data_IF_196683441440
#
_entry.id   IF_196683441440
#
_cell.length_a   1.000
_cell.length_b   1.000
_cell.length_c   1.000
_cell.angle_alpha   90.00
_cell.angle_beta   90.00
_cell.angle_gamma   90.00
#
_symmetry.space_group_name_H-M   'P 1'
#
loop_
_entity.id
_entity.type
_entity.pdbx_description
1 polymer ?
#
# COMPACT_ATOMS: atom_id res chain seq x y z
N UNK A 1 -28.81 9.19 -9.83
CA UNK A 1 -27.48 8.75 -9.78
C UNK A 1 -26.70 8.04 -10.46
N UNK A 2 -26.00 8.51 -11.88
CA UNK A 2 -25.48 7.65 -12.74
C UNK A 2 -24.82 5.88 -12.25
N UNK A 3 -25.86 4.81 -11.94
CA UNK A 3 -25.09 3.32 -12.37
C UNK A 3 -24.04 3.33 -13.35
N UNK A 4 -22.96 3.61 -13.47
CA UNK A 4 -22.13 3.17 -14.49
C UNK A 4 -21.99 1.96 -15.43
N UNK A 5 -22.50 1.54 -16.05
CA UNK A 5 -22.41 0.19 -17.09
C UNK A 5 -20.79 -0.52 -17.45
N UNK A 6 -19.94 0.14 -16.57
CA UNK A 6 -18.81 -0.50 -16.98
C UNK A 6 -19.04 -2.33 -17.00
N UNK A 7 -18.55 -2.77 -17.98
CA UNK A 7 -18.79 -4.03 -18.55
C UNK A 7 -17.57 -4.96 -17.46
N UNK A 8 -18.20 -5.97 -16.65
CA UNK A 8 -17.45 -6.65 -15.47
C UNK A 8 -16.14 -6.78 -16.12
N UNK A 9 -15.59 -5.74 -15.47
CA UNK A 9 -13.78 -5.89 -16.01
C UNK A 9 -13.35 -7.45 -15.23
N UNK A 10 -12.93 -7.95 -15.90
CA UNK A 10 -11.91 -9.21 -15.35
C UNK A 10 -11.83 -8.88 -14.41
N UNK A 11 -11.88 -9.94 -13.90
CA UNK A 11 -11.23 -9.76 -12.05
C UNK A 11 -10.06 -9.99 -11.69
N UNK A 12 -8.88 -9.87 -12.68
CA UNK A 12 -7.58 -9.95 -12.69
C UNK A 12 -7.31 -8.16 -13.03
N UNK A 13 -7.99 -7.82 -13.69
CA UNK A 13 -7.87 -6.13 -14.09
C UNK A 13 -8.14 -5.46 -12.63
N UNK A 14 -9.20 -5.06 -12.11
CA UNK A 14 -9.51 -4.64 -11.06
C UNK A 14 -8.73 -5.25 -10.11
N UNK A 15 -8.27 -6.44 -9.56
CA UNK A 15 -7.41 -6.38 -8.68
C UNK A 15 -5.69 -5.96 -9.09
N UNK A 16 -5.38 -5.97 -10.21
CA UNK A 16 -4.33 -5.21 -10.49
C UNK A 16 -4.08 -4.05 -10.54
N UNK A 17 -5.31 -3.50 -11.08
CA UNK A 17 -5.10 -1.77 -10.76
C UNK A 17 -5.63 -1.19 -9.36
N UNK A 18 -6.60 -1.70 -8.83
CA UNK A 18 -6.74 -2.14 -6.85
C UNK A 18 -5.52 -1.56 -6.57
N UNK A 19 -4.45 -2.61 -6.57
CA UNK A 19 -3.11 -2.76 -5.73
C UNK A 19 -2.06 -1.45 -6.75
N UNK A 20 -2.67 -1.49 -7.97
CA UNK A 20 -1.29 -0.40 -8.37
C UNK A 20 -1.87 1.31 -8.07
N UNK A 21 -3.40 1.13 -7.86
CA UNK A 21 -3.75 2.64 -7.19
C UNK A 21 -3.26 2.83 -5.91
N UNK A 22 -3.60 1.30 -5.09
CA UNK A 22 -3.28 1.36 -4.15
C UNK A 22 -1.85 2.22 -3.71
N UNK A 23 -0.54 1.57 -4.15
CA UNK A 23 0.88 1.30 -4.21
C UNK A 23 1.03 2.77 -4.33
N UNK A 24 0.97 3.29 -5.75
CA UNK A 24 1.09 4.30 -6.63
C UNK A 24 0.07 6.03 -5.93
N UNK A 25 -1.07 5.44 -4.93
CA UNK A 25 -1.90 6.71 -3.67
C UNK A 25 -1.07 6.93 -3.04
N UNK A 26 0.28 6.61 -2.57
CA UNK A 26 1.12 6.78 -1.44
C UNK A 26 1.82 8.06 -2.11
N UNK A 27 2.01 7.86 -3.04
CA UNK A 27 3.19 9.09 -3.70
C UNK A 27 2.90 10.24 -3.29
N UNK A 28 1.93 10.96 -3.16
CA UNK A 28 1.60 12.70 -3.42
C UNK A 28 2.07 12.63 -1.69
N UNK A 29 1.53 11.56 -0.86
CA UNK A 29 1.76 12.24 0.88
C UNK A 29 3.37 11.89 0.64
N UNK A 30 4.14 11.08 0.20
CA UNK A 30 5.62 10.90 0.36
C UNK A 30 6.54 12.23 1.00
N UNK A 31 6.08 13.40 0.43
CA UNK A 31 6.98 14.45 0.95
C UNK A 31 6.82 14.79 2.27
N UNK A 32 5.32 14.62 2.51
CA UNK A 32 4.79 14.68 4.20
C UNK A 32 5.25 13.82 5.50
N UNK A 33 5.61 12.64 4.79
CA UNK A 33 6.31 11.67 5.56
C UNK A 33 7.47 11.82 5.23
N UNK A 34 8.37 12.36 4.60
CA UNK A 34 9.97 12.47 4.32
C UNK A 34 10.10 14.02 5.30
N UNK A 35 9.05 14.78 5.05
CA UNK A 35 9.64 16.03 6.20
C UNK A 35 9.40 15.67 7.84
N UNK A 36 7.92 14.92 8.33
CA UNK A 36 7.94 14.29 9.52
C UNK A 36 8.94 13.72 10.24
N UNK A 37 9.78 12.49 9.34
CA UNK A 37 11.04 12.22 9.87
C UNK A 37 11.93 13.25 10.22
N UNK A 38 12.50 13.68 8.63
CA UNK A 38 13.27 14.77 9.38
C UNK A 38 13.10 15.84 10.32
N UNK A 39 12.18 16.13 10.72
CA UNK A 39 11.33 16.26 11.84
C UNK A 39 11.70 15.98 13.38
N UNK A 40 11.83 14.77 13.36
CA UNK A 40 11.97 14.20 14.27
C UNK A 40 12.96 13.59 14.45
N UNK A 41 13.89 13.51 13.60
CA UNK A 41 15.52 13.51 13.90
C UNK A 41 15.97 15.01 14.20
N UNK A 42 15.51 15.99 13.49
CA UNK A 42 15.93 17.58 13.92
C UNK A 42 15.53 18.09 15.41
N UNK A 43 16.38 19.08 15.79
CA UNK A 43 16.74 19.64 17.01
C UNK A 43 14.68 19.96 17.26
N UNK A 44 13.75 19.93 18.47
CA UNK A 44 11.89 20.61 18.62
C UNK A 44 12.12 21.99 18.25
N UNK A 45 13.15 22.75 18.33
CA UNK A 45 13.02 24.37 18.42
C UNK A 45 13.12 24.73 16.62
N UNK A 46 13.61 24.00 15.88
CA UNK A 46 13.26 24.53 14.19
C UNK A 46 12.19 24.44 13.65
N UNK A 47 10.96 25.54 13.34
CA UNK A 47 10.10 25.42 12.23
C UNK A 47 9.92 24.29 11.24
N UNK A 48 9.13 23.73 10.63
CA UNK A 48 9.06 22.46 10.03
C UNK A 48 9.13 23.36 8.28
N UNK A 49 8.46 24.88 7.66
CA UNK A 49 8.75 25.40 7.00
C UNK A 49 10.52 25.53 6.57
N UNK A 50 10.87 26.12 7.37
CA UNK A 50 12.39 25.84 7.95
C UNK A 50 13.48 25.58 7.26
N UNK A 51 13.05 23.59 7.67
CA UNK A 51 13.44 22.49 7.47
C UNK A 51 13.25 22.24 5.94
N UNK A 52 11.66 22.52 5.50
CA UNK A 52 11.44 22.15 3.63
C UNK A 52 12.42 22.93 3.12
N UNK A 53 12.00 24.39 3.17
CA UNK A 53 13.19 25.43 2.48
C UNK A 53 14.45 25.21 2.76
N UNK A 54 15.40 24.53 3.81
CA UNK A 54 16.46 24.30 3.32
C UNK A 54 16.98 22.94 2.61
N UNK A 55 15.90 21.76 3.01
CA UNK A 55 16.40 20.37 2.32
C UNK A 55 15.85 21.10 0.94
N UNK A 56 14.79 21.35 0.18
CA UNK A 56 14.64 22.08 -0.92
C UNK A 56 15.92 22.91 -1.89
N UNK A 57 16.93 23.69 -1.29
CA UNK A 57 17.54 25.05 -1.34
C UNK A 57 19.16 23.83 -1.08
N UNK A 58 19.09 22.86 -0.48
CA UNK A 58 20.72 22.45 -0.03
C UNK A 58 20.73 21.02 -0.86
N UNK A 59 19.20 20.35 -1.03
CA UNK A 59 19.06 19.13 -1.72
C UNK A 59 18.33 18.90 -2.90
N UNK A 60 17.63 19.86 -3.27
CA UNK A 60 16.55 20.19 -4.55
C UNK A 60 15.49 19.15 -4.07
N UNK A 61 14.37 19.78 -5.14
CA UNK A 61 12.83 19.20 -4.88
C UNK A 61 13.11 17.53 -4.86
N UNK A 62 13.84 16.29 -5.78
CA UNK A 62 14.01 15.22 -5.91
C UNK A 62 14.14 14.69 -4.21
N UNK A 63 14.77 15.41 -3.41
CA UNK A 63 15.02 15.16 -1.77
C UNK A 63 14.22 14.60 -1.14
N UNK A 64 12.94 14.97 -1.87
CA UNK A 64 11.37 15.09 -1.27
C UNK A 64 10.78 13.68 -1.44
N UNK A 65 11.68 12.90 -2.29
CA UNK A 65 10.91 11.56 -3.15
C UNK A 65 12.69 10.31 -2.84
N UNK A 66 13.41 10.87 -2.15
CA UNK A 66 14.68 10.26 -2.16
C UNK A 66 14.02 9.00 -0.82
N UNK A 67 14.05 7.70 -1.46
CA UNK A 67 13.62 6.85 -0.63
C UNK A 67 11.94 6.39 -1.29
N UNK A 68 11.47 6.61 -1.82
CA UNK A 68 10.50 6.90 -2.41
C UNK A 68 9.72 5.15 -2.54
N UNK A 69 11.11 4.71 -3.39
CA UNK A 69 10.87 3.42 -3.75
C UNK A 69 10.93 2.51 -2.67
N UNK A 70 11.81 2.62 -1.41
CA UNK A 70 11.47 1.53 -0.60
C UNK A 70 10.07 1.07 0.01
N UNK A 71 9.36 2.22 0.56
CA UNK A 71 7.98 2.15 0.73
C UNK A 71 7.06 1.20 -0.37
N UNK A 72 6.91 2.01 -1.43
CA UNK A 72 6.60 1.55 -2.66
C UNK A 72 6.88 -0.28 -2.99
N UNK A 73 8.05 -0.64 -2.59
CA UNK A 73 8.54 -2.06 -2.90
C UNK A 73 7.65 -2.62 -1.73
N UNK A 74 7.65 -2.25 -0.32
CA UNK A 74 6.93 -2.70 0.29
C UNK A 74 5.72 -3.04 0.50
N UNK A 75 4.91 -1.87 0.27
CA UNK A 75 3.41 -1.97 -0.48
C UNK A 75 3.08 -2.86 -1.52
N UNK A 76 3.81 -2.85 -2.69
CA UNK A 76 3.82 -4.17 -3.61
C UNK A 76 3.91 -5.51 -2.94
N UNK A 77 5.06 -5.66 -2.32
CA UNK A 77 4.91 -7.20 -1.42
C UNK A 77 3.85 -7.29 -0.71
N UNK A 78 3.35 -6.23 -0.16
CA UNK A 78 2.38 -6.90 0.89
C UNK A 78 0.78 -6.76 0.03
N UNK A 79 0.85 -6.28 -0.83
CA UNK A 79 -0.47 -6.55 -1.24
C UNK A 79 -0.39 -7.60 -2.51
N UNK A 80 1.07 -7.95 -3.02
CA UNK A 80 0.83 -9.15 -3.69
C UNK A 80 1.40 -10.22 -2.75
N UNK A 81 1.67 -10.18 -1.59
CA UNK A 81 1.11 -11.43 -0.48
C UNK A 81 -0.32 -11.93 -0.51
N UNK A 82 -1.21 -10.22 -0.36
CA UNK A 82 -1.99 -10.97 -0.16
C UNK A 82 -3.04 -11.15 -0.93
N UNK A 83 -3.02 -10.99 -1.99
CA UNK A 83 -3.20 -11.58 -3.46
C UNK A 83 -3.24 -12.86 -3.42
N UNK A 84 -1.59 -13.38 -3.03
CA UNK A 84 -1.07 -14.70 -3.01
C UNK A 84 -1.86 -15.66 -2.08
N UNK A 85 -2.18 -15.57 -0.98
CA UNK A 85 -3.00 -15.94 0.20
C UNK A 85 -4.46 -15.81 -0.21
N UNK A 86 -4.94 -15.13 -0.88
CA UNK A 86 -6.54 -14.85 -0.84
C UNK A 86 -6.62 -15.79 -2.17
N UNK A 87 -5.59 -16.16 -3.20
CA UNK A 87 -5.81 -17.14 -4.48
C UNK A 87 -5.91 -18.40 -3.83
N UNK A 88 -4.83 -18.62 -3.00
CA UNK A 88 -4.57 -19.64 -2.41
C UNK A 88 -5.65 -20.18 -1.77
N UNK A 89 -5.94 -19.72 -0.62
CA UNK A 89 -7.35 -19.86 0.43
C UNK A 89 -8.55 -19.76 -0.71
N UNK A 90 -8.81 -19.46 -1.48
CA UNK A 90 -10.33 -19.28 -2.59
C UNK A 90 -10.70 -20.90 -3.28
N UNK A 91 -8.69 -20.73 -3.76
CA UNK A 91 -8.62 -21.98 -4.63
C UNK A 91 -9.19 -23.81 -3.68
N UNK A 92 -8.73 -23.21 -2.29
CA UNK A 92 -9.01 -24.60 -1.27
C UNK A 92 -10.02 -24.43 -0.74
N UNK A 93 -11.30 -23.78 -0.87
CA UNK A 93 -12.63 -23.58 -0.05
C UNK A 93 -13.39 -23.66 -1.04
N UNK A 94 -13.32 -22.80 -2.36
CA UNK A 94 -14.78 -22.70 -3.55
C UNK A 94 -13.70 -22.88 -4.73
N UNK A 95 -13.21 -23.82 -5.17
CA UNK A 95 -13.08 -24.60 -6.49
C UNK A 95 -14.00 -23.91 -7.65
N UNK A 96 -14.89 -24.64 -7.47
CA UNK A 96 -16.15 -23.72 -8.63
C UNK A 96 -16.18 -22.20 -9.00
N UNK A 97 -15.47 -21.53 -8.12
CA UNK A 97 -15.32 -19.67 -8.54
C UNK A 97 -16.70 -18.90 -7.77
N UNK A 98 -17.36 -20.03 -7.00
CA UNK A 98 -18.69 -19.19 -6.76
C UNK A 98 -18.39 -18.47 -5.91
N UNK A 99 -19.60 -17.46 -5.80
CA UNK A 99 -19.38 -16.35 -4.96
C UNK A 99 -18.97 -16.80 -3.23
N UNK A 100 -18.19 -16.25 -2.45
CA UNK A 100 -18.07 -16.59 -1.19
C UNK A 100 -19.37 -16.43 -0.78
N UNK A 101 -19.68 -17.13 0.65
CA UNK A 101 -20.49 -16.34 1.51
C UNK A 101 -19.83 -15.88 2.64
N UNK A 102 -20.84 -14.93 3.59
CA UNK A 102 -20.01 -13.91 4.51
C UNK A 102 -19.08 -14.73 5.31
N UNK A 103 -19.53 -16.05 6.26
CA UNK A 103 -18.25 -16.86 7.08
C UNK A 103 -17.48 -17.23 6.36
N UNK A 104 -17.30 -17.68 4.83
CA UNK A 104 -16.45 -18.21 4.10
C UNK A 104 -14.70 -16.85 3.57
N UNK A 105 -15.79 -15.53 3.72
CA UNK A 105 -15.17 -14.28 3.34
C UNK A 105 -14.40 -14.24 4.53
N UNK A 106 -14.90 -14.10 6.15
CA UNK A 106 -13.79 -14.16 7.20
C UNK A 106 -12.66 -15.01 6.90
N UNK A 107 -12.68 -16.18 6.74
CA UNK A 107 -11.92 -17.24 6.89
C UNK A 107 -10.91 -16.84 5.74
N UNK A 108 -11.46 -16.42 4.87
CA UNK A 108 -10.50 -15.87 3.52
C UNK A 108 -9.27 -14.41 4.00
N UNK A 109 -10.36 -13.61 5.04
CA UNK A 109 -9.62 -12.20 4.91
C UNK A 109 -8.89 -12.81 6.28
N UNK A 110 -9.08 -13.58 7.36
CA UNK A 110 -8.38 -14.05 8.65
C UNK A 110 -6.74 -14.77 8.03
N UNK A 111 -7.05 -15.76 7.23
CA UNK A 111 -5.72 -16.36 6.77
C UNK A 111 -4.68 -15.03 5.83
N UNK A 112 -5.27 -14.42 4.53
CA UNK A 112 -4.86 -13.42 4.30
C UNK A 112 -4.09 -12.36 5.39
N UNK A 113 -4.55 -11.71 6.85
CA UNK A 113 -4.03 -11.24 7.54
C UNK A 113 -3.00 -12.07 8.09
N UNK A 114 -3.16 -13.07 8.89
CA UNK A 114 -2.01 -14.05 8.99
C UNK A 114 -0.74 -13.94 8.30
N UNK A 115 -0.82 -14.55 6.82
CA UNK A 115 0.27 -14.12 5.90
C UNK A 115 0.61 -12.98 5.76
N UNK A 116 0.12 -12.03 5.28
CA UNK A 116 0.29 -10.49 5.21
C UNK A 116 1.10 -10.20 6.68
N UNK A 117 0.93 -10.68 7.80
CA UNK A 117 1.69 -10.54 9.14
C UNK A 117 3.03 -10.90 9.30
N UNK A 118 3.38 -12.28 8.58
CA UNK A 118 4.79 -12.08 8.25
C UNK A 118 5.70 -11.47 7.35
N UNK A 119 4.52 -11.08 6.12
CA UNK A 119 5.59 -10.11 5.49
C UNK A 119 5.63 -8.79 5.60
N UNK A 120 4.46 -8.04 6.58
CA UNK A 120 4.90 -6.88 7.08
C UNK A 120 6.01 -6.67 8.79
N UNK A 121 6.02 -8.01 9.24
CA UNK A 121 6.76 -7.34 10.54
C UNK A 121 8.15 -7.68 9.70
N UNK A 122 9.25 -8.18 8.78
CA UNK A 122 10.10 -7.89 8.60
C UNK A 122 10.22 -6.44 7.30
N UNK A 123 9.31 -5.77 6.85
CA UNK A 123 9.09 -4.64 5.95
C UNK A 123 9.11 -3.02 7.02
N UNK A 124 8.26 -3.58 8.48
CA UNK A 124 8.05 -2.47 9.12
C UNK A 124 9.00 -1.99 10.34
N UNK A 125 10.20 -3.07 9.91
CA UNK A 125 11.29 -2.66 11.13
C UNK A 125 12.55 -2.24 10.10
#
# INVERSE_FOLDING_TARGET
MATNNAAPAKPHIELFAGTFAGTFGIVPFYPLDTLKSRLQTTSPSTPPLRILTNMIQQEGLTSLYRGCLSPMLGYGLINGSVFLSRSFTRNLIAPSNRPLTFPEEIIVGASAGFWSSFIRAPVER
#
